data_IF_217030394399
#
_entry.id   IF_217030394399
#
_cell.length_a   1.000
_cell.length_b   1.000
_cell.length_c   1.000
_cell.angle_alpha   90.00
_cell.angle_beta   90.00
_cell.angle_gamma   90.00
#
_symmetry.space_group_name_H-M   'P 1'
#
loop_
_entity.id
_entity.type
_entity.pdbx_description
1 polymer ?
2 non-polymer ?
3 non-polymer ?
4 non-polymer ?
5 non-polymer ?
6 non-polymer ?
7 water ?
#
# COMPACT_ATOMS: atom_id res chain seq x y z
N UNK A 2 26.16 -3.40 11.22
CA UNK A 2 26.49 -4.21 10.02
C UNK A 2 25.54 -5.43 10.00
N UNK A 3 24.91 -5.72 8.88
CA UNK A 3 23.89 -6.81 8.90
C UNK A 3 24.57 -8.15 8.69
N UNK A 4 23.96 -9.24 9.20
CA UNK A 4 24.50 -10.57 8.92
C UNK A 4 24.43 -10.83 7.41
N UNK A 5 25.37 -11.66 6.93
CA UNK A 5 25.37 -12.01 5.49
C UNK A 5 24.25 -12.95 5.14
N UNK A 6 23.79 -13.76 6.08
CA UNK A 6 22.65 -14.67 5.85
C UNK A 6 21.78 -14.73 7.12
N UNK A 7 20.50 -14.91 6.91
CA UNK A 7 19.50 -15.06 7.99
C UNK A 7 18.53 -16.17 7.61
N UNK A 8 18.13 -16.96 8.59
CA UNK A 8 17.02 -17.94 8.36
C UNK A 8 16.20 -18.04 9.65
N UNK A 9 15.02 -17.45 9.63
CA UNK A 9 14.10 -17.43 10.77
C UNK A 9 13.65 -18.84 11.13
N UNK A 10 13.79 -19.82 10.23
CA UNK A 10 13.40 -21.19 10.64
C UNK A 10 14.33 -21.69 11.72
N UNK A 11 15.60 -21.30 11.70
CA UNK A 11 16.60 -21.72 12.70
C UNK A 11 16.30 -21.09 14.07
N UNK A 12 15.51 -20.01 14.07
CA UNK A 12 15.13 -19.24 15.29
C UNK A 12 13.82 -19.79 15.83
N UNK A 13 13.22 -20.79 15.18
CA UNK A 13 11.99 -21.36 15.69
C UNK A 13 10.77 -20.50 15.49
N UNK A 14 10.80 -19.61 14.50
CA UNK A 14 9.75 -18.62 14.33
C UNK A 14 8.87 -18.85 13.10
N UNK A 15 9.03 -20.00 12.42
CA UNK A 15 8.30 -20.30 11.16
C UNK A 15 7.54 -21.61 11.33
N UNK A 16 6.23 -21.58 11.07
CA UNK A 16 5.38 -22.78 11.17
C UNK A 16 5.53 -23.69 9.95
N UNK A 17 4.89 -24.84 10.01
CA UNK A 17 4.84 -25.72 8.81
C UNK A 17 4.22 -24.94 7.63
N UNK A 18 4.64 -25.36 6.45
CA UNK A 18 4.11 -24.83 5.18
C UNK A 18 2.64 -25.29 5.02
N UNK A 19 1.85 -24.30 4.58
CA UNK A 19 0.41 -24.51 4.37
C UNK A 19 0.14 -24.67 2.87
N UNK A 20 -1.06 -25.16 2.58
CA UNK A 20 -1.57 -25.46 1.22
C UNK A 20 -2.87 -24.68 1.04
N UNK A 21 -2.83 -23.67 0.20
CA UNK A 21 -4.03 -22.83 -0.01
C UNK A 21 -5.04 -23.57 -0.89
N UNK A 22 -4.66 -24.58 -1.64
CA UNK A 22 -5.55 -25.21 -2.62
C UNK A 22 -6.17 -24.21 -3.58
N UNK A 23 -7.45 -24.39 -3.89
CA UNK A 23 -8.08 -23.66 -5.02
C UNK A 23 -8.50 -22.24 -4.59
N UNK A 24 -8.15 -21.80 -3.40
CA UNK A 24 -8.55 -20.49 -2.82
C UNK A 24 -7.36 -19.54 -2.88
N UNK A 25 -7.54 -18.39 -3.48
CA UNK A 25 -6.51 -17.34 -3.64
C UNK A 25 -6.28 -16.57 -2.35
N UNK A 26 -5.97 -17.26 -1.28
CA UNK A 26 -5.80 -16.74 0.10
C UNK A 26 -4.33 -16.48 0.42
N UNK A 27 -3.47 -16.34 -0.62
CA UNK A 27 -2.02 -16.12 -0.38
C UNK A 27 -1.80 -14.97 0.61
N UNK A 28 -2.49 -13.86 0.43
CA UNK A 28 -2.41 -12.66 1.29
C UNK A 28 -2.63 -13.07 2.75
N UNK A 29 -3.60 -13.91 3.01
CA UNK A 29 -3.97 -14.34 4.38
C UNK A 29 -2.88 -15.21 4.98
N UNK A 30 -2.30 -16.12 4.18
CA UNK A 30 -1.17 -16.93 4.66
C UNK A 30 0.04 -16.06 4.95
N UNK A 31 0.34 -15.13 4.05
CA UNK A 31 1.48 -14.21 4.22
C UNK A 31 1.33 -13.45 5.52
N UNK A 32 0.15 -12.93 5.79
CA UNK A 32 -0.09 -12.10 6.99
C UNK A 32 0.03 -13.00 8.22
N UNK A 33 -0.61 -14.14 8.27
CA UNK A 33 -0.51 -14.94 9.51
C UNK A 33 0.94 -15.42 9.71
N UNK A 34 1.67 -15.68 8.64
CA UNK A 34 3.06 -16.10 8.81
C UNK A 34 3.88 -15.01 9.47
N UNK A 35 3.71 -13.76 9.01
CA UNK A 35 4.46 -12.66 9.64
C UNK A 35 4.09 -12.52 11.12
N UNK A 36 2.81 -12.63 11.45
CA UNK A 36 2.42 -12.44 12.85
C UNK A 36 2.83 -13.66 13.70
N UNK A 37 2.84 -14.88 13.12
CA UNK A 37 3.28 -16.09 13.88
C UNK A 37 4.70 -15.87 14.42
N UNK A 38 5.56 -15.24 13.62
CA UNK A 38 6.91 -15.00 14.09
C UNK A 38 6.94 -14.05 15.28
N UNK A 39 6.18 -12.96 15.17
CA UNK A 39 6.13 -11.98 16.28
C UNK A 39 5.51 -12.62 17.53
N UNK A 40 4.53 -13.49 17.38
CA UNK A 40 3.94 -14.21 18.52
C UNK A 40 5.01 -15.08 19.19
N UNK A 41 5.82 -15.78 18.40
CA UNK A 41 6.91 -16.57 19.00
C UNK A 41 7.90 -15.66 19.76
N UNK A 42 8.28 -14.56 19.14
CA UNK A 42 9.23 -13.63 19.81
C UNK A 42 8.64 -13.06 21.11
N UNK A 43 7.33 -12.86 21.18
CA UNK A 43 6.76 -12.25 22.40
C UNK A 43 6.48 -13.32 23.47
N UNK A 44 6.00 -14.49 23.11
CA UNK A 44 5.43 -15.47 24.06
C UNK A 44 6.26 -16.71 24.21
N UNK A 45 7.16 -17.00 23.25
CA UNK A 45 7.89 -18.26 23.22
C UNK A 45 7.11 -19.42 22.61
N UNK A 46 5.91 -19.19 22.14
CA UNK A 46 5.09 -20.25 21.52
C UNK A 46 5.03 -20.08 20.01
N UNK A 47 5.23 -21.19 19.32
CA UNK A 47 5.06 -21.20 17.86
C UNK A 47 3.69 -21.81 17.58
N UNK A 48 2.79 -20.99 17.06
CA UNK A 48 1.37 -21.39 16.87
C UNK A 48 0.95 -21.01 15.44
N UNK A 49 0.39 -21.94 14.66
CA UNK A 49 -0.26 -21.58 13.40
C UNK A 49 -1.50 -20.74 13.70
N UNK A 50 -1.58 -19.60 13.03
CA UNK A 50 -2.72 -18.69 13.16
C UNK A 50 -3.68 -18.88 12.01
N UNK A 51 -4.92 -18.49 12.24
CA UNK A 51 -6.01 -18.88 11.33
C UNK A 51 -6.02 -17.96 10.10
N UNK A 52 -5.53 -18.46 8.98
CA UNK A 52 -5.73 -17.75 7.69
C UNK A 52 -7.21 -17.73 7.34
N UNK A 53 -7.99 -18.75 7.71
CA UNK A 53 -9.43 -18.79 7.39
C UNK A 53 -10.14 -17.64 8.11
N UNK A 54 -9.72 -17.30 9.32
CA UNK A 54 -10.27 -16.15 10.06
C UNK A 54 -10.11 -14.89 9.19
N UNK A 55 -8.96 -14.71 8.56
CA UNK A 55 -8.78 -13.51 7.70
C UNK A 55 -9.66 -13.60 6.46
N UNK A 56 -9.67 -14.74 5.80
CA UNK A 56 -10.49 -14.92 4.58
C UNK A 56 -11.93 -14.56 4.88
N UNK A 57 -12.47 -15.08 5.99
CA UNK A 57 -13.91 -14.95 6.32
C UNK A 57 -14.28 -13.59 6.89
N UNK A 58 -13.30 -12.93 7.57
CA UNK A 58 -13.64 -11.78 8.47
C UNK A 58 -12.97 -10.49 8.00
N UNK A 59 -11.77 -10.55 7.44
CA UNK A 59 -11.13 -9.33 6.91
C UNK A 59 -11.58 -9.21 5.46
N UNK A 60 -12.80 -8.75 5.29
CA UNK A 60 -13.53 -8.81 3.99
C UNK A 60 -13.68 -7.40 3.41
N UNK A 61 -14.87 -7.08 2.92
CA UNK A 61 -15.13 -5.85 2.14
C UNK A 61 -14.63 -4.60 2.85
N UNK A 62 -14.82 -4.50 4.15
CA UNK A 62 -14.44 -3.27 4.89
C UNK A 62 -12.93 -3.09 4.94
N UNK A 63 -12.19 -4.14 4.62
CA UNK A 63 -10.70 -4.15 4.56
C UNK A 63 -10.22 -4.18 3.11
N UNK A 64 -11.12 -4.05 2.15
CA UNK A 64 -10.70 -4.08 0.75
C UNK A 64 -10.33 -5.44 0.24
N UNK A 65 -10.66 -6.48 0.99
CA UNK A 65 -10.28 -7.84 0.63
C UNK A 65 -11.47 -8.60 0.05
N UNK A 66 -11.14 -9.66 -0.69
CA UNK A 66 -12.11 -10.45 -1.45
C UNK A 66 -11.89 -11.93 -1.18
N UNK A 67 -11.43 -12.30 0.00
CA UNK A 67 -11.34 -13.71 0.40
C UNK A 67 -10.48 -14.50 -0.59
N UNK A 68 -11.08 -15.55 -1.15
CA UNK A 68 -10.38 -16.43 -2.10
C UNK A 68 -10.04 -15.69 -3.39
N UNK A 69 -10.57 -14.49 -3.60
CA UNK A 69 -10.28 -13.72 -4.82
C UNK A 69 -9.26 -12.62 -4.55
N UNK A 70 -8.60 -12.62 -3.41
CA UNK A 70 -7.42 -11.78 -3.16
C UNK A 70 -7.63 -10.76 -2.06
N UNK A 71 -6.53 -10.16 -1.70
CA UNK A 71 -6.55 -9.19 -0.59
C UNK A 71 -5.18 -8.71 -0.28
N UNK A 72 -5.08 -8.02 0.85
CA UNK A 72 -3.86 -7.29 1.24
C UNK A 72 -3.41 -7.74 2.60
N UNK A 73 -2.12 -7.88 2.77
CA UNK A 73 -1.55 -8.24 4.07
C UNK A 73 -1.73 -7.08 5.06
N UNK A 74 -1.51 -5.86 4.62
CA UNK A 74 -1.56 -4.71 5.56
C UNK A 74 -3.00 -4.61 6.10
N UNK A 75 -4.02 -4.75 5.25
CA UNK A 75 -5.40 -4.57 5.73
C UNK A 75 -5.79 -5.76 6.59
N UNK A 76 -5.23 -6.94 6.36
CA UNK A 76 -5.35 -8.08 7.27
C UNK A 76 -4.79 -7.70 8.66
N UNK A 77 -3.61 -7.11 8.72
CA UNK A 77 -3.05 -6.68 10.01
C UNK A 77 -3.99 -5.71 10.67
N UNK A 78 -4.51 -4.72 9.93
CA UNK A 78 -5.44 -3.74 10.57
C UNK A 78 -6.69 -4.44 11.08
N UNK A 79 -7.24 -5.42 10.35
CA UNK A 79 -8.38 -6.21 10.86
C UNK A 79 -8.03 -6.81 12.22
N UNK A 80 -6.85 -7.38 12.37
CA UNK A 80 -6.44 -8.05 13.64
C UNK A 80 -6.37 -7.01 14.74
N UNK A 81 -5.80 -5.82 14.42
CA UNK A 81 -5.77 -4.71 15.41
C UNK A 81 -7.19 -4.36 15.81
N UNK A 82 -8.04 -4.04 14.82
CA UNK A 82 -9.39 -3.56 15.08
C UNK A 82 -10.25 -4.59 15.82
N UNK A 83 -10.04 -5.83 15.46
CA UNK A 83 -10.83 -6.96 16.02
C UNK A 83 -10.32 -7.33 17.41
N UNK A 84 -9.14 -6.83 17.80
CA UNK A 84 -8.49 -7.18 19.08
C UNK A 84 -8.18 -8.67 19.10
N UNK A 85 -7.91 -9.28 17.94
CA UNK A 85 -7.46 -10.66 17.95
C UNK A 85 -7.57 -11.39 16.63
N UNK A 86 -6.91 -12.52 16.59
CA UNK A 86 -7.07 -13.55 15.57
C UNK A 86 -7.03 -14.91 16.26
N UNK A 87 -7.86 -15.81 15.79
CA UNK A 87 -7.96 -17.17 16.36
C UNK A 87 -6.79 -18.04 15.90
N UNK A 88 -6.55 -19.13 16.64
CA UNK A 88 -5.61 -20.15 16.20
C UNK A 88 -6.12 -20.86 14.96
N UNK A 89 -5.21 -21.38 14.17
CA UNK A 89 -5.61 -22.30 13.07
C UNK A 89 -6.31 -23.53 13.63
N UNK A 90 -5.87 -24.11 14.75
CA UNK A 90 -6.51 -25.31 15.31
C UNK A 90 -7.98 -25.03 15.61
N UNK A 91 -8.31 -23.84 16.12
CA UNK A 91 -9.68 -23.53 16.53
C UNK A 91 -10.53 -23.13 15.30
N UNK A 92 -9.87 -22.64 14.26
CA UNK A 92 -10.56 -22.03 13.10
C UNK A 92 -9.83 -22.50 11.87
N UNK A 93 -9.96 -23.79 11.53
CA UNK A 93 -9.12 -24.37 10.50
C UNK A 93 -9.47 -23.94 9.05
N UNK A 94 -8.50 -24.17 8.19
CA UNK A 94 -8.54 -23.67 6.79
C UNK A 94 -9.35 -24.62 5.91
N UNK A 95 -10.31 -24.04 5.17
CA UNK A 95 -11.23 -24.83 4.31
C UNK A 95 -11.13 -24.43 2.86
N UNK A 96 -10.27 -23.48 2.48
CA UNK A 96 -10.06 -23.14 1.05
C UNK A 96 -11.38 -22.71 0.40
N UNK A 97 -12.20 -21.97 1.11
CA UNK A 97 -13.42 -21.40 0.55
C UNK A 97 -13.81 -20.16 1.37
N UNK A 98 -14.59 -19.28 0.78
CA UNK A 98 -15.14 -18.11 1.50
C UNK A 98 -16.23 -18.65 2.44
N UNK A 99 -16.22 -18.22 3.69
CA UNK A 99 -17.26 -18.54 4.68
C UNK A 99 -17.71 -17.29 5.42
N UNK A 100 -18.86 -17.40 6.05
CA UNK A 100 -19.29 -16.38 7.04
C UNK A 100 -18.24 -16.26 8.13
N UNK A 101 -18.11 -15.05 8.63
CA UNK A 101 -17.21 -14.79 9.77
C UNK A 101 -17.63 -15.61 10.98
N UNK A 102 -16.67 -16.37 11.49
CA UNK A 102 -16.89 -17.27 12.66
C UNK A 102 -15.88 -16.93 13.76
N UNK A 103 -15.26 -15.76 13.71
CA UNK A 103 -14.32 -15.35 14.78
C UNK A 103 -14.99 -15.47 16.14
N UNK A 104 -14.27 -16.01 17.12
CA UNK A 104 -14.70 -16.00 18.51
C UNK A 104 -13.49 -15.65 19.39
N UNK A 105 -13.62 -14.64 20.23
CA UNK A 105 -12.51 -14.18 21.08
C UNK A 105 -12.11 -15.34 22.02
N UNK A 106 -12.95 -16.34 22.26
CA UNK A 106 -12.55 -17.41 23.22
C UNK A 106 -11.45 -18.26 22.57
N UNK A 107 -11.22 -18.14 21.27
CA UNK A 107 -10.19 -18.91 20.57
C UNK A 107 -9.01 -18.03 20.15
N UNK A 108 -8.91 -16.85 20.73
CA UNK A 108 -7.86 -15.87 20.36
C UNK A 108 -6.49 -16.51 20.62
N UNK A 109 -5.61 -16.39 19.63
CA UNK A 109 -4.22 -16.88 19.81
C UNK A 109 -3.24 -15.73 19.71
N UNK A 110 -3.58 -14.64 19.08
CA UNK A 110 -2.62 -13.54 18.93
C UNK A 110 -3.38 -12.22 18.85
N UNK A 111 -2.66 -11.14 19.11
CA UNK A 111 -3.09 -9.75 18.86
C UNK A 111 -2.05 -9.10 17.98
N UNK A 112 -2.36 -7.90 17.51
CA UNK A 112 -1.47 -7.04 16.71
C UNK A 112 -1.65 -5.62 17.20
N UNK A 113 -0.57 -4.87 17.38
CA UNK A 113 -0.63 -3.47 17.87
C UNK A 113 -0.44 -2.48 16.72
N UNK A 114 0.27 -2.89 15.68
CA UNK A 114 0.66 -1.95 14.61
C UNK A 114 1.27 -2.78 13.51
N UNK A 115 1.46 -2.11 12.38
CA UNK A 115 2.26 -2.70 11.28
C UNK A 115 3.01 -1.56 10.61
N UNK A 116 4.00 -1.96 9.87
CA UNK A 116 4.96 -1.05 9.18
C UNK A 116 5.01 -1.48 7.72
N UNK A 117 4.87 -0.51 6.82
CA UNK A 117 5.12 -0.71 5.38
C UNK A 117 6.49 -0.13 5.07
N UNK A 118 7.33 -0.93 4.41
CA UNK A 118 8.70 -0.49 4.06
C UNK A 118 8.65 0.35 2.80
N UNK A 119 9.62 1.21 2.58
CA UNK A 119 9.64 2.04 1.37
C UNK A 119 9.71 1.15 0.12
N UNK A 120 9.11 1.65 -0.96
CA UNK A 120 9.00 0.92 -2.23
C UNK A 120 10.38 0.65 -2.86
N UNK A 121 10.62 -0.65 -3.08
CA UNK A 121 11.66 -1.14 -3.97
C UNK A 121 13.03 -1.16 -3.30
N UNK A 122 13.11 -1.00 -2.00
CA UNK A 122 14.42 -0.81 -1.31
C UNK A 122 14.88 -2.14 -0.69
N UNK A 123 15.72 -2.88 -1.42
CA UNK A 123 16.12 -4.22 -0.96
C UNK A 123 17.05 -4.13 0.24
N UNK A 124 17.81 -3.06 0.39
CA UNK A 124 18.63 -2.88 1.61
C UNK A 124 17.76 -2.72 2.87
N UNK A 125 16.68 -1.98 2.76
CA UNK A 125 15.76 -1.74 3.90
C UNK A 125 15.08 -3.08 4.19
N UNK A 126 14.68 -3.85 3.17
CA UNK A 126 14.05 -5.17 3.37
C UNK A 126 15.07 -6.05 4.11
N UNK A 127 16.33 -6.01 3.71
CA UNK A 127 17.37 -6.84 4.39
C UNK A 127 17.49 -6.48 5.86
N UNK A 128 17.50 -5.21 6.16
CA UNK A 128 17.54 -4.73 7.55
C UNK A 128 16.33 -5.26 8.33
N UNK A 129 15.13 -5.16 7.77
CA UNK A 129 13.92 -5.63 8.44
C UNK A 129 13.98 -7.14 8.70
N UNK A 130 14.38 -7.92 7.70
CA UNK A 130 14.45 -9.38 7.89
C UNK A 130 15.49 -9.67 8.94
N UNK A 131 16.61 -8.97 8.98
CA UNK A 131 17.64 -9.27 9.98
C UNK A 131 17.19 -8.88 11.38
N UNK A 132 16.54 -7.73 11.52
CA UNK A 132 16.36 -7.11 12.85
C UNK A 132 14.94 -7.24 13.39
N UNK A 133 13.95 -7.39 12.54
CA UNK A 133 12.54 -7.38 13.02
C UNK A 133 11.90 -8.73 12.96
N UNK A 134 12.05 -9.47 11.83
CA UNK A 134 11.37 -10.75 11.69
C UNK A 134 11.11 -11.03 10.23
N UNK A 135 10.42 -12.13 9.93
CA UNK A 135 9.89 -12.38 8.59
C UNK A 135 8.98 -11.23 8.15
N UNK A 136 9.03 -10.93 6.88
CA UNK A 136 8.33 -9.78 6.27
C UNK A 136 7.39 -10.26 5.18
N UNK A 137 6.16 -9.79 5.22
CA UNK A 137 5.15 -10.10 4.18
C UNK A 137 5.50 -9.30 2.93
N UNK A 138 5.50 -9.94 1.77
CA UNK A 138 5.78 -9.21 0.49
C UNK A 138 4.83 -9.75 -0.58
N UNK A 139 4.70 -8.97 -1.65
CA UNK A 139 4.07 -9.47 -2.88
C UNK A 139 5.11 -9.73 -3.91
N UNK A 140 4.91 -10.73 -4.73
CA UNK A 140 5.79 -10.98 -5.88
C UNK A 140 4.96 -11.19 -7.15
N UNK A 141 5.59 -10.97 -8.27
CA UNK A 141 5.02 -11.30 -9.59
C UNK A 141 5.21 -12.81 -9.75
N UNK A 142 4.12 -13.57 -9.56
CA UNK A 142 4.14 -15.04 -9.78
C UNK A 142 3.38 -15.35 -11.05
N UNK A 143 3.34 -14.46 -12.05
CA UNK A 143 2.49 -14.67 -13.25
C UNK A 143 3.27 -15.34 -14.37
N UNK A 144 4.29 -16.13 -14.09
CA UNK A 144 5.15 -16.76 -15.11
C UNK A 144 5.19 -18.25 -14.83
N UNK A 145 5.10 -19.08 -15.88
CA UNK A 145 5.17 -20.53 -15.70
C UNK A 145 6.41 -20.96 -14.89
N UNK A 146 7.55 -20.28 -15.06
CA UNK A 146 8.77 -20.65 -14.29
C UNK A 146 8.53 -20.64 -12.79
N UNK A 147 7.64 -19.79 -12.27
CA UNK A 147 7.39 -19.75 -10.82
C UNK A 147 6.69 -21.04 -10.40
N UNK A 148 5.68 -21.45 -11.16
CA UNK A 148 4.94 -22.71 -10.89
C UNK A 148 5.86 -23.92 -11.04
N UNK A 149 6.82 -23.85 -11.94
CA UNK A 149 7.68 -25.01 -12.28
C UNK A 149 8.95 -25.02 -11.42
N UNK A 150 9.14 -24.02 -10.59
CA UNK A 150 10.38 -23.88 -9.80
C UNK A 150 10.62 -25.14 -8.94
N UNK A 151 11.83 -25.64 -8.93
CA UNK A 151 12.14 -26.82 -8.10
C UNK A 151 13.25 -26.50 -7.11
N UNK A 152 14.31 -25.82 -7.52
CA UNK A 152 15.46 -25.59 -6.61
C UNK A 152 16.37 -24.50 -7.15
N UNK A 153 17.18 -24.01 -6.23
CA UNK A 153 18.22 -23.02 -6.58
C UNK A 153 17.68 -21.60 -6.50
N UNK A 154 18.36 -20.67 -7.10
CA UNK A 154 17.93 -19.25 -7.07
C UNK A 154 17.09 -18.94 -8.30
N UNK A 155 15.87 -18.54 -8.02
CA UNK A 155 14.89 -18.24 -9.10
C UNK A 155 15.18 -16.85 -9.68
N UNK A 156 15.33 -16.83 -10.99
CA UNK A 156 15.45 -15.60 -11.80
C UNK A 156 14.62 -15.82 -13.08
N UNK A 157 13.68 -14.92 -13.31
CA UNK A 157 12.80 -14.97 -14.48
C UNK A 157 13.02 -13.70 -15.31
N UNK A 158 13.61 -13.80 -16.50
CA UNK A 158 13.86 -12.62 -17.33
C UNK A 158 12.63 -11.75 -17.60
N UNK A 159 11.47 -12.38 -17.63
CA UNK A 159 10.19 -11.70 -17.97
C UNK A 159 9.54 -11.12 -16.73
N UNK A 160 10.10 -11.33 -15.53
CA UNK A 160 9.46 -10.87 -14.29
C UNK A 160 9.29 -9.34 -14.33
N UNK A 161 8.26 -8.87 -13.63
CA UNK A 161 7.90 -7.43 -13.56
C UNK A 161 7.83 -7.05 -12.09
N UNK A 162 7.52 -5.79 -11.85
CA UNK A 162 7.16 -5.31 -10.51
C UNK A 162 5.63 -5.19 -10.39
N UNK A 163 4.87 -5.84 -11.25
CA UNK A 163 3.40 -5.94 -11.07
C UNK A 163 3.15 -7.18 -10.22
N UNK A 164 3.07 -6.97 -8.91
CA UNK A 164 3.00 -8.11 -7.97
C UNK A 164 1.55 -8.58 -7.82
N UNK A 165 1.38 -9.88 -7.59
CA UNK A 165 0.03 -10.46 -7.44
C UNK A 165 -0.03 -11.55 -6.42
N UNK A 166 1.07 -11.96 -5.82
CA UNK A 166 1.06 -13.19 -5.00
C UNK A 166 1.76 -12.89 -3.68
N UNK A 167 1.01 -12.98 -2.59
CA UNK A 167 1.51 -12.68 -1.25
C UNK A 167 2.28 -13.86 -0.71
N UNK A 168 3.48 -13.58 -0.25
CA UNK A 168 4.40 -14.61 0.31
C UNK A 168 5.14 -14.02 1.50
N UNK A 169 6.01 -14.82 2.14
CA UNK A 169 6.67 -14.38 3.38
C UNK A 169 8.17 -14.54 3.21
N UNK A 170 8.90 -13.45 3.37
CA UNK A 170 10.38 -13.57 3.39
C UNK A 170 10.80 -14.01 4.77
N UNK A 171 11.43 -15.16 4.89
CA UNK A 171 11.86 -15.71 6.19
C UNK A 171 13.38 -15.69 6.29
N UNK A 172 14.08 -15.15 5.29
CA UNK A 172 15.53 -15.15 5.38
C UNK A 172 16.16 -14.58 4.16
N UNK A 173 17.46 -14.68 4.10
CA UNK A 173 18.24 -14.26 2.91
C UNK A 173 19.59 -14.91 2.97
N UNK A 174 20.29 -14.99 1.84
CA UNK A 174 21.63 -15.51 1.80
C UNK A 174 22.15 -15.56 0.40
N UNK A 175 23.09 -16.44 0.15
CA UNK A 175 23.65 -16.58 -1.21
C UNK A 175 23.99 -18.05 -1.48
N UNK A 176 23.83 -18.41 -2.73
CA UNK A 176 24.11 -19.79 -3.17
C UNK A 176 25.26 -19.64 -4.15
N UNK A 177 26.49 -19.89 -3.72
CA UNK A 177 27.71 -19.80 -4.59
C UNK A 177 27.61 -18.64 -5.61
N UNK A 178 27.74 -17.41 -5.12
CA UNK A 178 27.76 -16.15 -5.89
C UNK A 178 26.40 -15.61 -6.18
N UNK A 179 25.34 -16.26 -5.65
CA UNK A 179 24.05 -15.81 -6.17
C UNK A 179 23.16 -15.41 -5.03
N UNK A 180 22.91 -14.13 -4.82
CA UNK A 180 22.17 -13.70 -3.62
C UNK A 180 20.69 -14.03 -3.78
N UNK A 181 20.08 -14.36 -2.66
CA UNK A 181 18.64 -14.71 -2.68
C UNK A 181 17.92 -14.24 -1.43
N UNK A 182 16.61 -14.14 -1.59
CA UNK A 182 15.60 -14.02 -0.53
C UNK A 182 15.01 -15.39 -0.25
N UNK A 183 14.92 -15.85 0.98
CA UNK A 183 14.27 -17.15 1.27
C UNK A 183 12.81 -16.92 1.51
N UNK A 184 11.98 -17.43 0.65
CA UNK A 184 10.54 -17.15 0.64
C UNK A 184 9.76 -18.41 0.98
N UNK A 185 8.88 -18.26 1.98
CA UNK A 185 7.90 -19.30 2.33
C UNK A 185 6.65 -19.07 1.47
N UNK A 186 6.26 -20.05 0.71
CA UNK A 186 5.02 -19.98 -0.12
C UNK A 186 3.93 -20.74 0.63
N UNK A 187 2.70 -20.65 0.13
CA UNK A 187 1.55 -21.36 0.70
C UNK A 187 0.93 -22.28 -0.35
N UNK A 188 1.74 -22.95 -1.15
CA UNK A 188 1.30 -23.91 -2.16
C UNK A 188 1.68 -25.34 -1.77
N UNK A 189 1.79 -25.55 -0.46
CA UNK A 189 2.03 -26.87 0.11
C UNK A 189 3.51 -27.26 0.05
N UNK A 190 3.79 -28.40 0.65
CA UNK A 190 5.20 -28.89 0.72
C UNK A 190 5.68 -29.49 -0.61
N UNK A 191 4.87 -29.71 -1.61
CA UNK A 191 5.37 -30.25 -2.88
C UNK A 191 5.91 -29.09 -3.73
N UNK A 192 5.60 -27.86 -3.38
CA UNK A 192 6.08 -26.75 -4.22
C UNK A 192 7.57 -26.58 -3.95
N UNK A 193 8.36 -26.32 -4.99
CA UNK A 193 9.69 -25.75 -4.81
C UNK A 193 10.51 -26.63 -3.85
N UNK A 194 11.28 -25.90 -3.02
CA UNK A 194 12.17 -26.55 -2.03
C UNK A 194 11.35 -26.86 -0.79
N UNK A 195 10.51 -27.89 -0.87
CA UNK A 195 9.63 -28.30 0.25
C UNK A 195 8.83 -27.16 0.79
N UNK A 196 8.32 -26.34 -0.13
CA UNK A 196 7.38 -25.28 0.20
C UNK A 196 7.96 -23.90 0.05
N UNK A 197 9.29 -23.78 -0.13
CA UNK A 197 10.07 -22.54 -0.18
C UNK A 197 10.61 -22.30 -1.56
N UNK A 198 10.87 -21.03 -1.84
CA UNK A 198 11.56 -20.64 -3.09
C UNK A 198 12.60 -19.61 -2.72
N UNK A 199 13.77 -19.76 -3.26
CA UNK A 199 14.85 -18.77 -3.10
C UNK A 199 14.81 -17.86 -4.34
N UNK A 200 14.50 -16.61 -4.10
CA UNK A 200 14.25 -15.63 -5.19
C UNK A 200 15.41 -14.66 -5.30
N UNK A 201 15.77 -14.27 -6.50
CA UNK A 201 16.96 -13.44 -6.75
C UNK A 201 16.90 -12.17 -5.91
N UNK A 202 18.01 -11.83 -5.28
CA UNK A 202 18.13 -10.65 -4.40
C UNK A 202 19.17 -9.68 -4.98
N UNK A 203 18.93 -8.38 -4.81
CA UNK A 203 19.82 -7.35 -5.38
C UNK A 203 19.98 -7.54 -6.90
N UNK A 204 18.86 -7.82 -7.56
CA UNK A 204 18.74 -7.91 -9.04
C UNK A 204 17.64 -6.96 -9.49
N UNK A 205 17.66 -5.74 -8.97
CA UNK A 205 16.74 -4.72 -9.51
C UNK A 205 15.34 -4.96 -9.01
N UNK A 206 15.13 -5.35 -7.77
CA UNK A 206 13.78 -5.57 -7.24
C UNK A 206 13.08 -6.63 -8.08
N UNK A 207 13.77 -7.75 -8.24
CA UNK A 207 13.32 -8.82 -9.15
C UNK A 207 11.96 -9.34 -8.71
N UNK A 208 11.06 -9.45 -9.69
CA UNK A 208 9.66 -9.89 -9.46
C UNK A 208 8.94 -9.02 -8.41
N UNK A 209 9.43 -7.81 -8.16
CA UNK A 209 8.76 -6.89 -7.24
C UNK A 209 8.83 -7.33 -5.80
N UNK A 210 9.80 -8.17 -5.42
CA UNK A 210 9.79 -8.73 -4.06
C UNK A 210 9.90 -7.60 -2.99
N UNK A 211 10.63 -6.52 -3.28
CA UNK A 211 10.77 -5.39 -2.32
C UNK A 211 9.82 -4.25 -2.65
N UNK A 212 8.84 -4.48 -3.51
CA UNK A 212 7.87 -3.42 -3.84
C UNK A 212 7.04 -3.05 -2.63
N UNK A 213 6.39 -4.03 -2.00
CA UNK A 213 5.39 -3.71 -0.96
C UNK A 213 5.55 -4.61 0.25
N UNK A 214 6.64 -4.41 1.00
CA UNK A 214 6.88 -5.24 2.18
C UNK A 214 6.23 -4.65 3.43
N UNK A 215 5.73 -5.52 4.32
CA UNK A 215 5.15 -5.04 5.57
C UNK A 215 5.38 -6.08 6.68
N UNK A 216 5.40 -5.61 7.90
CA UNK A 216 5.48 -6.54 9.05
C UNK A 216 4.66 -5.98 10.20
N UNK A 217 4.04 -6.90 10.97
CA UNK A 217 3.25 -6.50 12.12
C UNK A 217 4.10 -6.55 13.38
N UNK A 218 3.65 -5.91 14.44
CA UNK A 218 4.26 -6.04 15.77
C UNK A 218 3.16 -6.22 16.82
N UNK A 219 3.53 -6.82 17.94
CA UNK A 219 2.64 -7.08 19.09
C UNK A 219 3.13 -6.23 20.25
N UNK A 220 2.21 -5.61 20.96
CA UNK A 220 2.45 -4.76 22.16
C UNK A 220 3.50 -5.43 23.05
N UNK A 221 4.62 -4.73 23.30
CA UNK A 221 5.91 -5.18 23.93
C UNK A 221 6.77 -5.95 22.92
N UNK B 2 -5.13 18.94 20.89
CA UNK B 2 -6.55 19.12 20.45
C UNK B 2 -6.51 19.60 18.99
N UNK B 3 -7.14 18.85 18.08
CA UNK B 3 -7.12 19.20 16.65
C UNK B 3 -8.16 20.27 16.37
N UNK B 4 -7.91 21.12 15.37
CA UNK B 4 -8.93 22.07 14.93
C UNK B 4 -10.19 21.33 14.47
N UNK B 5 -11.34 21.96 14.72
CA UNK B 5 -12.63 21.39 14.25
C UNK B 5 -12.73 21.44 12.73
N UNK B 6 -12.06 22.39 12.06
CA UNK B 6 -12.00 22.41 10.59
C UNK B 6 -10.64 22.85 10.09
N UNK B 7 -10.35 22.40 8.88
CA UNK B 7 -9.10 22.74 8.17
C UNK B 7 -9.46 22.96 6.70
N UNK B 8 -8.77 23.90 6.09
CA UNK B 8 -8.87 24.09 4.62
C UNK B 8 -7.53 24.64 4.16
N UNK B 9 -6.68 23.80 3.58
CA UNK B 9 -5.35 24.21 3.14
C UNK B 9 -5.39 25.21 2.00
N UNK B 10 -6.54 25.37 1.33
CA UNK B 10 -6.62 26.47 0.32
C UNK B 10 -6.45 27.81 1.02
N UNK B 11 -6.84 27.96 2.29
CA UNK B 11 -6.78 29.25 3.03
C UNK B 11 -5.33 29.60 3.34
N UNK B 12 -4.43 28.63 3.27
CA UNK B 12 -2.98 28.86 3.50
C UNK B 12 -2.19 28.93 2.18
N UNK B 13 -2.88 28.96 1.04
CA UNK B 13 -2.19 29.09 -0.26
C UNK B 13 -1.44 27.82 -0.64
N UNK B 14 -1.83 26.65 -0.16
CA UNK B 14 -1.03 25.43 -0.35
C UNK B 14 -1.65 24.53 -1.42
N UNK B 15 -2.67 25.00 -2.13
CA UNK B 15 -3.39 24.15 -3.11
C UNK B 15 -3.41 24.89 -4.44
N UNK B 16 -2.99 24.16 -5.48
CA UNK B 16 -2.96 24.74 -6.84
C UNK B 16 -4.34 24.63 -7.48
N UNK B 17 -4.46 25.25 -8.64
CA UNK B 17 -5.72 25.18 -9.43
C UNK B 17 -6.08 23.72 -9.70
N UNK B 18 -7.38 23.46 -9.69
CA UNK B 18 -7.89 22.13 -10.07
C UNK B 18 -7.47 21.84 -11.52
N UNK B 19 -7.08 20.62 -11.77
CA UNK B 19 -6.60 20.12 -13.07
C UNK B 19 -7.69 19.26 -13.70
N UNK B 20 -7.54 19.02 -14.99
CA UNK B 20 -8.44 18.20 -15.82
C UNK B 20 -7.66 17.04 -16.46
N UNK B 21 -7.89 15.84 -15.96
CA UNK B 21 -7.12 14.67 -16.39
C UNK B 21 -7.53 14.23 -17.78
N UNK B 22 -8.72 14.59 -18.29
CA UNK B 22 -9.19 14.08 -19.58
C UNK B 22 -9.34 12.57 -19.59
N UNK B 23 -9.19 11.96 -20.76
CA UNK B 23 -9.49 10.51 -20.96
C UNK B 23 -8.32 9.61 -20.46
N UNK B 24 -7.45 10.11 -19.65
CA UNK B 24 -6.22 9.40 -19.21
C UNK B 24 -6.44 9.08 -17.74
N UNK B 25 -6.32 7.82 -17.33
CA UNK B 25 -6.49 7.43 -15.91
C UNK B 25 -5.29 7.76 -15.05
N UNK B 26 -4.90 9.01 -14.99
CA UNK B 26 -3.70 9.49 -14.31
C UNK B 26 -4.07 10.14 -12.97
N UNK B 27 -5.20 9.79 -12.37
CA UNK B 27 -5.60 10.40 -11.10
C UNK B 27 -4.51 10.21 -10.04
N UNK B 28 -3.86 9.07 -10.05
CA UNK B 28 -2.79 8.77 -9.05
C UNK B 28 -1.70 9.84 -9.15
N UNK B 29 -1.36 10.25 -10.35
CA UNK B 29 -0.31 11.22 -10.62
C UNK B 29 -0.74 12.61 -10.13
N UNK B 30 -1.99 12.97 -10.39
CA UNK B 30 -2.52 14.25 -9.90
C UNK B 30 -2.58 14.28 -8.38
N UNK B 31 -3.06 13.20 -7.77
CA UNK B 31 -3.13 13.10 -6.29
C UNK B 31 -1.72 13.30 -5.71
N UNK B 32 -0.75 12.60 -6.28
CA UNK B 32 0.64 12.66 -5.74
C UNK B 32 1.22 14.05 -5.91
N UNK B 33 1.10 14.68 -7.07
CA UNK B 33 1.66 16.04 -7.26
C UNK B 33 0.96 17.02 -6.34
N UNK B 34 -0.36 16.87 -6.15
CA UNK B 34 -1.06 17.80 -5.28
C UNK B 34 -0.55 17.75 -3.85
N UNK B 35 -0.28 16.54 -3.32
CA UNK B 35 0.27 16.43 -1.97
C UNK B 35 1.64 17.08 -1.92
N UNK B 36 2.48 16.84 -2.90
CA UNK B 36 3.83 17.41 -2.86
C UNK B 36 3.82 18.94 -3.08
N UNK B 37 2.88 19.45 -3.87
CA UNK B 37 2.74 20.90 -4.10
C UNK B 37 2.56 21.63 -2.75
N UNK B 38 1.76 21.06 -1.85
CA UNK B 38 1.52 21.72 -0.57
C UNK B 38 2.82 21.75 0.26
N UNK B 39 3.51 20.61 0.29
CA UNK B 39 4.78 20.56 1.04
C UNK B 39 5.81 21.54 0.48
N UNK B 40 5.85 21.68 -0.84
CA UNK B 40 6.74 22.64 -1.48
C UNK B 40 6.41 24.06 -1.00
N UNK B 41 5.12 24.41 -0.96
CA UNK B 41 4.69 25.75 -0.50
C UNK B 41 5.12 25.90 0.95
N UNK B 42 4.86 24.86 1.77
CA UNK B 42 5.23 24.96 3.21
C UNK B 42 6.73 25.17 3.38
N UNK B 43 7.54 24.54 2.54
CA UNK B 43 9.01 24.63 2.74
C UNK B 43 9.58 25.93 2.15
N UNK B 44 9.14 26.31 0.95
CA UNK B 44 9.82 27.35 0.12
C UNK B 44 9.04 28.66 0.07
N UNK B 45 7.77 28.66 0.44
CA UNK B 45 6.83 29.80 0.36
C UNK B 45 6.25 29.94 -1.05
N UNK B 46 6.62 29.11 -2.01
CA UNK B 46 6.16 29.28 -3.40
C UNK B 46 5.18 28.17 -3.79
N UNK B 47 4.03 28.55 -4.33
CA UNK B 47 3.00 27.64 -4.86
C UNK B 47 3.26 27.41 -6.35
N UNK B 48 3.55 26.20 -6.72
CA UNK B 48 3.95 25.79 -8.09
C UNK B 48 3.24 24.51 -8.45
N UNK B 49 2.56 24.47 -9.60
CA UNK B 49 1.98 23.20 -10.06
C UNK B 49 3.09 22.27 -10.59
N UNK B 50 3.06 21.05 -10.10
CA UNK B 50 4.11 20.08 -10.47
C UNK B 50 3.56 19.21 -11.59
N UNK B 51 4.47 18.52 -12.28
CA UNK B 51 4.16 17.81 -13.54
C UNK B 51 3.56 16.43 -13.27
N UNK B 52 2.25 16.27 -13.42
CA UNK B 52 1.63 14.95 -13.44
C UNK B 52 2.13 14.17 -14.67
N UNK B 53 2.41 14.84 -15.77
CA UNK B 53 2.87 14.13 -16.99
C UNK B 53 4.23 13.48 -16.69
N UNK B 54 5.09 14.18 -15.94
CA UNK B 54 6.42 13.59 -15.61
C UNK B 54 6.19 12.27 -14.89
N UNK B 55 5.21 12.15 -14.01
CA UNK B 55 4.94 10.87 -13.32
C UNK B 55 4.40 9.84 -14.31
N UNK B 56 3.42 10.24 -15.13
CA UNK B 56 2.86 9.32 -16.13
C UNK B 56 3.98 8.74 -16.98
N UNK B 57 4.90 9.58 -17.49
CA UNK B 57 5.89 9.12 -18.51
C UNK B 57 7.05 8.40 -17.84
N UNK B 58 7.39 8.77 -16.61
CA UNK B 58 8.68 8.37 -15.97
C UNK B 58 8.50 7.39 -14.80
N UNK B 59 7.45 7.52 -14.00
CA UNK B 59 7.22 6.62 -12.86
C UNK B 59 6.38 5.45 -13.38
N UNK B 60 7.03 4.54 -14.12
CA UNK B 60 6.35 3.52 -14.97
C UNK B 60 6.56 2.13 -14.40
N UNK B 61 6.87 1.14 -15.23
CA UNK B 61 6.74 -0.25 -14.76
C UNK B 61 7.67 -0.53 -13.57
N UNK B 62 8.81 0.12 -13.41
CA UNK B 62 9.70 -0.12 -12.24
C UNK B 62 8.97 0.25 -10.96
N UNK B 63 7.96 1.06 -11.06
CA UNK B 63 7.20 1.65 -9.94
C UNK B 63 5.82 1.00 -9.82
N UNK B 64 5.53 0.02 -10.65
CA UNK B 64 4.24 -0.69 -10.60
C UNK B 64 3.14 0.13 -11.26
N UNK B 65 3.50 1.20 -11.95
CA UNK B 65 2.53 2.15 -12.54
C UNK B 65 2.38 1.89 -14.04
N UNK B 66 1.20 2.29 -14.54
CA UNK B 66 0.81 2.00 -15.94
C UNK B 66 0.29 3.29 -16.58
N UNK B 67 0.81 4.44 -16.20
CA UNK B 67 0.51 5.69 -16.91
C UNK B 67 -0.99 6.00 -16.90
N UNK B 68 -1.52 6.14 -18.11
CA UNK B 68 -2.96 6.44 -18.29
C UNK B 68 -3.83 5.26 -17.92
N UNK B 69 -3.25 4.12 -17.56
CA UNK B 69 -4.01 2.92 -17.12
C UNK B 69 -3.81 2.67 -15.62
N UNK B 70 -3.36 3.65 -14.88
CA UNK B 70 -3.42 3.59 -13.42
C UNK B 70 -2.07 3.54 -12.74
N UNK B 71 -2.10 3.67 -11.43
CA UNK B 71 -0.84 3.61 -10.64
C UNK B 71 -1.12 4.00 -9.22
N UNK B 72 -0.05 4.30 -8.50
CA UNK B 72 -0.07 4.44 -7.04
C UNK B 72 0.59 5.75 -6.66
N UNK B 73 0.04 6.44 -5.66
CA UNK B 73 0.67 7.66 -5.17
C UNK B 73 1.97 7.32 -4.43
N UNK B 74 1.99 6.30 -3.65
CA UNK B 74 3.24 6.00 -2.89
C UNK B 74 4.38 5.72 -3.86
N UNK B 75 4.12 4.97 -4.90
CA UNK B 75 5.26 4.61 -5.75
C UNK B 75 5.64 5.84 -6.60
N UNK B 76 4.71 6.73 -6.88
CA UNK B 76 5.05 8.03 -7.48
C UNK B 76 6.00 8.83 -6.57
N UNK B 77 5.73 8.88 -5.27
CA UNK B 77 6.61 9.54 -4.30
C UNK B 77 7.98 8.91 -4.40
N UNK B 78 8.05 7.56 -4.37
CA UNK B 78 9.35 6.89 -4.40
C UNK B 78 10.10 7.26 -5.68
N UNK B 79 9.41 7.34 -6.81
CA UNK B 79 10.12 7.77 -8.05
C UNK B 79 10.71 9.17 -7.88
N UNK B 80 9.98 10.07 -7.23
CA UNK B 80 10.49 11.46 -7.06
C UNK B 80 11.73 11.44 -6.16
N UNK B 81 11.70 10.61 -5.14
CA UNK B 81 12.87 10.41 -4.24
C UNK B 81 14.03 9.87 -5.07
N UNK B 82 13.81 8.76 -5.77
CA UNK B 82 14.87 8.06 -6.55
C UNK B 82 15.44 8.97 -7.62
N UNK B 83 14.58 9.73 -8.30
CA UNK B 83 14.95 10.57 -9.43
C UNK B 83 15.64 11.84 -8.95
N UNK B 84 15.47 12.18 -7.67
CA UNK B 84 15.99 13.43 -7.05
C UNK B 84 15.27 14.63 -7.68
N UNK B 85 14.02 14.43 -8.09
CA UNK B 85 13.25 15.62 -8.51
C UNK B 85 12.05 15.31 -9.33
N UNK B 86 11.23 16.34 -9.51
CA UNK B 86 10.07 16.33 -10.44
C UNK B 86 10.05 17.69 -11.08
N UNK B 87 9.79 17.74 -12.39
CA UNK B 87 9.70 19.00 -13.15
C UNK B 87 8.38 19.75 -12.83
N UNK B 88 8.36 21.04 -13.12
CA UNK B 88 7.10 21.83 -13.01
C UNK B 88 6.13 21.38 -14.08
N UNK B 89 4.85 21.66 -13.83
CA UNK B 89 3.81 21.49 -14.86
C UNK B 89 4.08 22.39 -16.07
N UNK B 90 4.53 23.62 -15.83
CA UNK B 90 4.77 24.54 -16.95
C UNK B 90 5.83 23.95 -17.89
N UNK B 91 6.90 23.37 -17.35
CA UNK B 91 8.04 22.84 -18.11
C UNK B 91 7.68 21.51 -18.79
N UNK B 92 6.77 20.79 -18.18
CA UNK B 92 6.50 19.40 -18.61
C UNK B 92 4.99 19.23 -18.58
N UNK B 93 4.31 19.82 -19.58
CA UNK B 93 2.85 19.95 -19.50
C UNK B 93 2.12 18.63 -19.73
N UNK B 94 0.87 18.68 -19.34
CA UNK B 94 0.01 17.48 -19.34
C UNK B 94 -0.70 17.30 -20.64
N UNK B 95 -0.55 16.12 -21.22
CA UNK B 95 -1.08 15.77 -22.55
C UNK B 95 -2.13 14.65 -22.51
N UNK B 96 -2.40 14.07 -21.36
CA UNK B 96 -3.43 13.02 -21.20
C UNK B 96 -3.13 11.84 -22.09
N UNK B 97 -1.84 11.50 -22.22
CA UNK B 97 -1.41 10.35 -23.05
C UNK B 97 -0.11 9.82 -22.47
N UNK B 98 0.19 8.57 -22.76
CA UNK B 98 1.49 7.98 -22.38
C UNK B 98 2.57 8.47 -23.36
N UNK B 99 3.67 9.01 -22.83
CA UNK B 99 4.78 9.52 -23.67
C UNK B 99 6.11 9.00 -23.14
N UNK B 100 7.16 9.20 -23.96
CA UNK B 100 8.53 8.88 -23.53
C UNK B 100 8.91 9.77 -22.35
N UNK B 101 9.73 9.23 -21.47
CA UNK B 101 10.24 10.01 -20.33
C UNK B 101 11.08 11.17 -20.85
N UNK B 102 10.74 12.39 -20.43
CA UNK B 102 11.38 13.66 -20.88
C UNK B 102 11.84 14.47 -19.67
N UNK B 103 12.02 13.82 -18.52
CA UNK B 103 12.46 14.51 -17.29
C UNK B 103 13.79 15.22 -17.62
N UNK B 104 13.91 16.41 -17.10
CA UNK B 104 15.16 17.20 -17.22
C UNK B 104 15.34 17.96 -15.92
N UNK B 105 16.44 17.80 -15.21
CA UNK B 105 16.69 18.50 -13.93
C UNK B 105 16.71 20.02 -14.11
N UNK B 106 16.94 20.54 -15.31
CA UNK B 106 16.93 22.00 -15.58
C UNK B 106 15.59 22.58 -15.14
N UNK B 107 14.57 21.74 -15.19
CA UNK B 107 13.18 22.22 -14.96
C UNK B 107 12.67 21.69 -13.63
N UNK B 108 13.54 21.18 -12.78
CA UNK B 108 13.11 20.65 -11.49
C UNK B 108 12.48 21.73 -10.62
N UNK B 109 11.30 21.44 -10.06
CA UNK B 109 10.61 22.40 -9.19
C UNK B 109 10.33 21.83 -7.80
N UNK B 110 10.57 20.57 -7.57
CA UNK B 110 10.42 19.98 -6.23
C UNK B 110 11.30 18.76 -6.12
N UNK B 111 11.54 18.40 -4.87
CA UNK B 111 12.17 17.15 -4.45
C UNK B 111 11.23 16.53 -3.43
N UNK B 112 11.53 15.31 -3.07
CA UNK B 112 10.85 14.56 -2.02
C UNK B 112 11.88 13.74 -1.26
N UNK B 113 11.77 13.67 0.06
CA UNK B 113 12.75 12.92 0.87
C UNK B 113 12.18 11.64 1.43
N UNK B 114 10.89 11.59 1.64
CA UNK B 114 10.27 10.43 2.28
C UNK B 114 8.79 10.55 2.04
N UNK B 115 8.11 9.47 2.31
CA UNK B 115 6.62 9.48 2.35
C UNK B 115 6.17 8.56 3.49
N UNK B 116 4.93 8.79 3.92
CA UNK B 116 4.32 8.07 5.03
C UNK B 116 2.98 7.54 4.54
N UNK B 117 2.70 6.27 4.83
CA UNK B 117 1.36 5.66 4.66
C UNK B 117 0.68 5.60 6.03
N UNK B 118 -0.55 6.09 6.07
CA UNK B 118 -1.35 6.08 7.31
C UNK B 118 -1.96 4.70 7.50
N UNK B 119 -2.29 4.34 8.71
CA UNK B 119 -2.95 3.07 8.98
C UNK B 119 -4.33 3.00 8.33
N UNK B 120 -4.62 1.79 7.86
CA UNK B 120 -5.87 1.52 7.10
C UNK B 120 -7.13 1.88 7.93
N UNK B 121 -7.95 2.74 7.32
CA UNK B 121 -9.32 3.00 7.73
C UNK B 121 -9.44 3.91 8.91
N UNK B 122 -8.36 4.50 9.39
CA UNK B 122 -8.36 5.28 10.65
C UNK B 122 -8.64 6.75 10.34
N UNK B 123 -9.89 7.17 10.47
CA UNK B 123 -10.24 8.54 10.08
C UNK B 123 -9.75 9.55 11.11
N UNK B 124 -9.53 9.15 12.35
CA UNK B 124 -8.94 10.02 13.37
C UNK B 124 -7.48 10.30 13.02
N UNK B 125 -6.74 9.29 12.54
CA UNK B 125 -5.33 9.48 12.17
C UNK B 125 -5.26 10.34 10.92
N UNK B 126 -6.18 10.14 9.98
CA UNK B 126 -6.19 10.98 8.76
C UNK B 126 -6.47 12.43 9.19
N UNK B 127 -7.39 12.66 10.12
CA UNK B 127 -7.69 14.04 10.59
C UNK B 127 -6.43 14.68 11.17
N UNK B 128 -5.69 13.93 11.96
CA UNK B 128 -4.45 14.45 12.58
C UNK B 128 -3.48 14.86 11.46
N UNK B 129 -3.31 14.00 10.47
CA UNK B 129 -2.35 14.26 9.39
C UNK B 129 -2.79 15.49 8.59
N UNK B 130 -4.06 15.59 8.27
CA UNK B 130 -4.49 16.75 7.45
C UNK B 130 -4.30 18.02 8.31
N UNK B 131 -4.53 17.99 9.61
CA UNK B 131 -4.36 19.17 10.48
C UNK B 131 -2.86 19.51 10.58
N UNK B 132 -2.00 18.50 10.79
CA UNK B 132 -0.62 18.74 11.30
C UNK B 132 0.43 18.65 10.19
N UNK B 133 0.16 17.94 9.12
CA UNK B 133 1.18 17.69 8.06
C UNK B 133 0.83 18.41 6.77
N UNK B 134 -0.43 18.35 6.37
CA UNK B 134 -0.84 18.99 5.13
C UNK B 134 -1.78 18.11 4.37
N UNK B 135 -2.17 18.48 3.14
CA UNK B 135 -3.00 17.65 2.29
C UNK B 135 -2.49 16.22 2.13
N UNK B 136 -3.39 15.26 2.08
CA UNK B 136 -3.07 13.81 2.10
C UNK B 136 -3.64 13.17 0.84
N UNK B 137 -2.83 12.43 0.12
CA UNK B 137 -3.26 11.62 -1.04
C UNK B 137 -4.09 10.47 -0.50
N UNK B 138 -5.21 10.18 -1.14
CA UNK B 138 -6.08 9.05 -0.78
C UNK B 138 -6.68 8.45 -2.05
N UNK B 139 -7.18 7.23 -1.91
CA UNK B 139 -8.04 6.60 -2.92
C UNK B 139 -9.47 6.58 -2.45
N UNK B 140 -10.38 6.76 -3.37
CA UNK B 140 -11.82 6.64 -3.07
C UNK B 140 -12.50 5.78 -4.10
N UNK B 141 -13.59 5.15 -3.70
CA UNK B 141 -14.53 4.45 -4.61
C UNK B 141 -15.37 5.51 -5.32
N UNK B 142 -14.97 5.89 -6.52
CA UNK B 142 -15.67 6.88 -7.36
C UNK B 142 -16.42 6.19 -8.45
N UNK B 143 -16.86 4.95 -8.26
CA UNK B 143 -17.46 4.15 -9.34
C UNK B 143 -18.96 4.49 -9.51
N UNK B 144 -19.59 5.03 -8.48
CA UNK B 144 -21.05 5.04 -8.43
C UNK B 144 -21.59 6.24 -9.20
N UNK B 145 -22.68 6.05 -9.99
CA UNK B 145 -23.28 7.15 -10.77
C UNK B 145 -23.46 8.46 -9.99
N UNK B 146 -23.83 8.38 -8.73
CA UNK B 146 -24.00 9.56 -7.86
C UNK B 146 -22.72 10.38 -7.78
N UNK B 147 -21.54 9.78 -7.81
CA UNK B 147 -20.29 10.54 -7.65
C UNK B 147 -20.18 11.54 -8.79
N UNK B 148 -20.38 11.07 -10.01
CA UNK B 148 -20.22 11.91 -11.20
C UNK B 148 -21.18 13.12 -11.13
N UNK B 149 -22.34 12.95 -10.54
CA UNK B 149 -23.42 13.94 -10.53
C UNK B 149 -23.37 14.81 -9.28
N UNK B 150 -22.40 14.59 -8.40
CA UNK B 150 -22.33 15.41 -7.16
C UNK B 150 -22.29 16.91 -7.52
N UNK B 151 -23.07 17.73 -6.83
CA UNK B 151 -23.07 19.20 -7.05
C UNK B 151 -22.85 19.96 -5.74
N UNK B 152 -23.38 19.49 -4.62
CA UNK B 152 -23.38 20.27 -3.36
C UNK B 152 -23.61 19.40 -2.14
N UNK B 153 -23.38 19.98 -0.94
CA UNK B 153 -23.64 19.24 0.27
C UNK B 153 -22.51 18.29 0.60
N UNK B 154 -22.84 17.29 1.39
CA UNK B 154 -21.89 16.25 1.80
C UNK B 154 -22.31 14.92 1.16
N UNK B 155 -21.41 14.36 0.37
CA UNK B 155 -21.64 13.15 -0.43
C UNK B 155 -21.68 11.94 0.50
N UNK B 156 -22.78 11.25 0.49
CA UNK B 156 -23.00 9.97 1.19
C UNK B 156 -23.81 9.09 0.27
N UNK B 157 -23.22 7.97 -0.11
CA UNK B 157 -23.77 7.02 -1.10
C UNK B 157 -23.86 5.68 -0.40
N UNK B 158 -25.06 5.21 -0.06
CA UNK B 158 -25.24 3.91 0.60
C UNK B 158 -24.58 2.78 -0.18
N UNK B 159 -24.45 2.87 -1.51
CA UNK B 159 -23.85 1.80 -2.33
C UNK B 159 -22.32 1.87 -2.33
N UNK B 160 -21.72 2.85 -1.68
CA UNK B 160 -20.24 3.01 -1.71
C UNK B 160 -19.60 1.83 -0.99
N UNK B 161 -18.39 1.56 -1.42
CA UNK B 161 -17.58 0.44 -0.89
C UNK B 161 -16.23 0.98 -0.49
N UNK B 162 -15.42 0.08 0.11
CA UNK B 162 -14.01 0.35 0.38
C UNK B 162 -13.13 -0.20 -0.75
N UNK B 163 -13.68 -0.49 -1.91
CA UNK B 163 -12.93 -0.95 -3.09
C UNK B 163 -12.53 0.32 -3.86
N UNK B 164 -11.39 0.93 -3.58
CA UNK B 164 -11.10 2.27 -4.11
C UNK B 164 -10.49 2.17 -5.50
N UNK B 165 -10.75 3.15 -6.36
CA UNK B 165 -10.31 3.09 -7.77
C UNK B 165 -9.82 4.46 -8.21
N UNK B 166 -9.93 5.52 -7.39
CA UNK B 166 -9.64 6.87 -7.93
C UNK B 166 -8.81 7.63 -6.92
N UNK B 167 -7.64 8.09 -7.34
CA UNK B 167 -6.77 8.90 -6.50
C UNK B 167 -7.20 10.34 -6.46
N UNK B 168 -7.29 10.90 -5.26
CA UNK B 168 -7.70 12.27 -5.01
C UNK B 168 -6.89 12.85 -3.89
N UNK B 169 -7.22 14.09 -3.47
CA UNK B 169 -6.41 14.77 -2.46
C UNK B 169 -7.31 15.36 -1.41
N UNK B 170 -7.09 14.93 -0.19
CA UNK B 170 -7.81 15.54 0.95
C UNK B 170 -7.09 16.82 1.32
N UNK B 171 -7.78 17.98 1.20
CA UNK B 171 -7.21 19.29 1.51
C UNK B 171 -7.83 19.92 2.74
N UNK B 172 -8.75 19.19 3.39
CA UNK B 172 -9.38 19.76 4.58
C UNK B 172 -10.42 18.86 5.16
N UNK B 173 -11.13 19.40 6.12
CA UNK B 173 -12.25 18.70 6.77
C UNK B 173 -13.06 19.73 7.51
N UNK B 174 -14.28 19.35 7.84
CA UNK B 174 -15.15 20.24 8.59
C UNK B 174 -16.50 19.63 8.86
N UNK B 175 -17.47 20.51 9.09
CA UNK B 175 -18.86 20.12 9.40
C UNK B 175 -19.76 21.10 8.67
N UNK B 176 -20.68 20.57 7.88
CA UNK B 176 -21.69 21.39 7.17
C UNK B 176 -23.10 20.90 7.62
N UNK B 177 -23.85 21.77 8.26
CA UNK B 177 -25.25 21.44 8.60
C UNK B 177 -25.29 20.11 9.34
N UNK B 178 -24.35 19.89 10.26
CA UNK B 178 -24.37 18.70 11.11
C UNK B 178 -23.77 17.48 10.45
N UNK B 179 -23.28 17.55 9.22
CA UNK B 179 -22.64 16.45 8.51
C UNK B 179 -21.14 16.71 8.50
N UNK B 180 -20.36 15.81 9.09
CA UNK B 180 -18.90 15.93 9.02
C UNK B 180 -18.43 15.55 7.64
N UNK B 181 -17.42 16.23 7.13
CA UNK B 181 -16.93 15.92 5.79
C UNK B 181 -15.41 16.02 5.70
N UNK B 182 -14.90 15.36 4.67
CA UNK B 182 -13.55 15.55 4.16
C UNK B 182 -13.68 16.46 2.92
N UNK B 183 -12.78 17.41 2.79
CA UNK B 183 -12.75 18.30 1.60
C UNK B 183 -11.79 17.69 0.60
N UNK B 184 -12.29 17.24 -0.53
CA UNK B 184 -11.52 16.46 -1.52
C UNK B 184 -11.38 17.23 -2.82
N UNK B 185 -10.14 17.41 -3.25
CA UNK B 185 -9.82 18.03 -4.55
C UNK B 185 -9.77 16.89 -5.59
N UNK B 186 -10.59 16.94 -6.59
CA UNK B 186 -10.61 15.99 -7.72
C UNK B 186 -9.78 16.55 -8.87
N UNK B 187 -9.60 15.76 -9.94
CA UNK B 187 -8.84 16.14 -11.16
C UNK B 187 -9.74 15.96 -12.38
N UNK B 188 -11.00 16.30 -12.27
CA UNK B 188 -11.94 16.27 -13.40
C UNK B 188 -12.35 17.71 -13.83
N UNK B 189 -11.48 18.67 -13.55
CA UNK B 189 -11.75 20.06 -13.94
C UNK B 189 -12.67 20.80 -12.99
N UNK B 190 -12.89 22.08 -13.24
CA UNK B 190 -13.80 22.93 -12.42
C UNK B 190 -15.25 22.57 -12.62
N UNK B 191 -15.62 21.87 -13.68
CA UNK B 191 -17.04 21.51 -13.95
C UNK B 191 -17.56 20.53 -12.93
N UNK B 192 -16.67 19.73 -12.39
CA UNK B 192 -17.06 18.66 -11.45
C UNK B 192 -17.40 19.33 -10.12
N UNK B 193 -18.47 18.90 -9.50
CA UNK B 193 -18.73 19.20 -8.09
C UNK B 193 -18.75 20.67 -7.80
N UNK B 194 -18.10 21.07 -6.73
CA UNK B 194 -18.03 22.47 -6.23
C UNK B 194 -16.70 23.06 -6.73
N UNK B 195 -16.64 23.48 -7.98
CA UNK B 195 -15.44 24.05 -8.61
C UNK B 195 -14.30 23.04 -8.55
N UNK B 196 -14.61 21.75 -8.71
CA UNK B 196 -13.57 20.71 -8.78
C UNK B 196 -13.42 19.93 -7.50
N UNK B 197 -14.15 20.32 -6.44
CA UNK B 197 -14.09 19.69 -5.12
C UNK B 197 -15.36 18.91 -4.83
N UNK B 198 -15.21 17.96 -3.92
CA UNK B 198 -16.34 17.20 -3.36
C UNK B 198 -16.16 17.11 -1.84
N UNK B 199 -17.19 17.42 -1.09
CA UNK B 199 -17.19 17.12 0.36
C UNK B 199 -17.71 15.69 0.53
N UNK B 200 -16.90 14.82 1.10
CA UNK B 200 -17.24 13.40 1.25
C UNK B 200 -17.47 13.08 2.71
N UNK B 201 -18.45 12.25 3.05
CA UNK B 201 -18.83 11.96 4.44
C UNK B 201 -17.61 11.48 5.25
N UNK B 202 -17.48 12.07 6.42
CA UNK B 202 -16.40 11.80 7.41
C UNK B 202 -17.00 11.17 8.65
N UNK B 203 -16.27 10.21 9.23
CA UNK B 203 -16.68 9.44 10.43
C UNK B 203 -17.99 8.70 10.15
N UNK B 204 -18.14 8.22 8.91
CA UNK B 204 -19.29 7.37 8.51
C UNK B 204 -18.75 6.04 8.02
N UNK B 205 -17.93 5.39 8.83
CA UNK B 205 -17.46 4.03 8.54
C UNK B 205 -16.56 4.00 7.37
N UNK B 206 -15.59 4.91 7.28
CA UNK B 206 -14.59 4.86 6.17
C UNK B 206 -15.34 4.87 4.83
N UNK B 207 -16.23 5.86 4.71
CA UNK B 207 -17.15 5.93 3.55
C UNK B 207 -16.37 6.10 2.23
N UNK B 208 -16.68 5.23 1.28
CA UNK B 208 -16.05 5.17 -0.03
C UNK B 208 -14.58 4.86 0.09
N UNK B 209 -14.16 4.32 1.23
CA UNK B 209 -12.73 4.00 1.39
C UNK B 209 -11.79 5.17 1.51
N UNK B 210 -12.27 6.36 1.87
CA UNK B 210 -11.44 7.58 1.83
C UNK B 210 -10.24 7.46 2.76
N UNK B 211 -10.38 6.79 3.90
CA UNK B 211 -9.23 6.63 4.84
C UNK B 211 -8.57 5.27 4.68
N UNK B 212 -8.86 4.51 3.60
CA UNK B 212 -8.22 3.19 3.36
C UNK B 212 -6.70 3.31 3.14
N UNK B 213 -6.27 4.14 2.21
CA UNK B 213 -4.86 4.14 1.76
C UNK B 213 -4.36 5.57 1.68
N UNK B 214 -4.25 6.29 2.81
CA UNK B 214 -3.75 7.65 2.76
C UNK B 214 -2.22 7.67 2.79
N UNK B 215 -1.62 8.63 2.13
CA UNK B 215 -0.17 8.85 2.18
C UNK B 215 0.12 10.31 1.99
N UNK B 216 1.26 10.73 2.51
CA UNK B 216 1.73 12.11 2.26
C UNK B 216 3.24 12.08 2.20
N UNK B 217 3.80 12.95 1.33
CA UNK B 217 5.25 13.11 1.19
C UNK B 217 5.77 14.19 2.13
N UNK B 218 7.09 14.26 2.27
CA UNK B 218 7.74 15.39 2.99
C UNK B 218 9.02 15.74 2.24
N UNK B 219 9.44 16.96 2.43
CA UNK B 219 10.69 17.52 1.84
C UNK B 219 11.58 17.90 3.03
N UNK B 220 12.76 17.35 3.12
CA UNK B 220 13.63 17.66 4.30
C UNK B 220 14.52 18.83 3.91
N UNK B 221 15.30 19.34 4.86
CA UNK B 221 16.44 20.26 4.59
C UNK B 221 17.60 19.49 3.93
#
# INVERSE_FOLDING_TARGET
RILPDSVDWREKGCVTEVKYQGSCGACWAFSAVGALEAQLKLKTGKLVSLSAQNLVDCSTEKYGNKGCNGGFMTTAFQYIIDNKGIDSDASYPYKAMDQKCQYDSKYRAATCSKYTELPYGREDVLKEAVANKGPVSVGVDARHPSFFLYRSGVYYEPSCTQNVNHGVLVVGYGDLNGKEYWLVKNSWGHNFGEEGYIRMARNKGNHCGIASFPSYPEIHHHHHH
RILPDSVDWREKGCVTEVKYQGSCGACWAFSAVGALEAQLKLKTGKLVSLSAQNLVDCSTEKYGNKGCNGGFMTTAFQYIIDNKGIDSDASYPYKAMDQKCQYDSKYRAATCSKYTELPYGREDVLKEAVANKGPVSVGVDARHPSFFLYRSGVYYEPSCTQNVNHGVLVVGYGDLNGKEYWLVKNSWGHNFGEEGYIRMARNKGNHCGIASFPSYPEIHHHHHH
#
